data_IF_289628282278
#
_entry.id   IF_289628282278
#
_cell.length_a   1.000
_cell.length_b   1.000
_cell.length_c   1.000
_cell.angle_alpha   90.00
_cell.angle_beta   90.00
_cell.angle_gamma   90.00
#
_symmetry.space_group_name_H-M   'P 1'
#
loop_
_entity.id
_entity.type
_entity.pdbx_description
1 polymer ?
#
# COMPACT_ATOMS: atom_id res chain seq x y z
N UNK A 1 -17.27 -15.73 -12.70
CA UNK A 1 -17.91 -14.50 -12.51
C UNK A 1 -16.67 -13.71 -12.51
N UNK A 2 -16.38 -12.78 -13.50
CA UNK A 2 -15.13 -12.02 -13.95
C UNK A 2 -15.01 -10.29 -12.93
N UNK A 3 -15.15 -9.83 -11.82
CA UNK A 3 -14.88 -8.78 -11.65
C UNK A 3 -13.95 -7.92 -12.36
N UNK A 4 -14.31 -7.07 -12.98
CA UNK A 4 -13.52 -5.89 -14.49
C UNK A 4 -14.08 -4.72 -14.35
N UNK A 5 -13.37 -3.98 -13.70
CA UNK A 5 -14.14 -2.18 -14.00
C UNK A 5 -12.96 -1.53 -14.69
N UNK A 6 -13.73 -0.45 -15.49
CA UNK A 6 -13.03 0.40 -16.00
C UNK A 6 -13.09 1.62 -15.53
N UNK A 7 -12.59 2.48 -16.37
CA UNK A 7 -12.18 4.23 -15.57
C UNK A 7 -13.91 4.32 -15.35
N UNK A 8 -14.78 4.58 -15.60
CA UNK A 8 -15.93 4.79 -15.24
C UNK A 8 -16.24 4.40 -13.53
N UNK A 9 -16.01 3.55 -13.50
CA UNK A 9 -15.67 2.85 -11.92
C UNK A 9 -14.11 3.76 -11.12
N UNK A 10 -13.32 3.15 -11.88
CA UNK A 10 -12.36 3.41 -11.13
C UNK A 10 -11.86 4.60 -10.65
N UNK A 11 -12.21 5.88 -11.80
CA UNK A 11 -11.89 7.06 -12.05
C UNK A 11 -12.92 7.82 -11.16
N UNK A 12 -14.04 7.37 -10.39
CA UNK A 12 -14.73 8.17 -9.44
C UNK A 12 -14.30 7.81 -8.22
N UNK A 13 -13.76 8.54 -7.57
CA UNK A 13 -13.24 8.45 -5.84
C UNK A 13 -13.83 7.58 -4.93
N UNK A 14 -15.30 8.46 -5.15
CA UNK A 14 -16.49 7.67 -3.88
C UNK A 14 -17.05 5.82 -4.29
N UNK A 15 -17.22 6.12 -5.86
CA UNK A 15 -17.37 4.20 -6.79
C UNK A 15 -16.02 3.88 -6.05
N UNK A 16 -14.59 3.82 -6.29
CA UNK A 16 -13.82 2.88 -6.40
C UNK A 16 -13.28 3.14 -4.68
N UNK A 17 -13.33 3.83 -3.68
CA UNK A 17 -13.20 3.83 -2.18
C UNK A 17 -14.05 2.73 -1.69
N UNK A 18 -15.45 2.60 -1.77
CA UNK A 18 -16.11 1.84 -1.71
C UNK A 18 -16.23 0.67 -2.25
N UNK A 19 -15.21 0.09 -3.40
CA UNK A 19 -15.27 -1.32 -3.56
C UNK A 19 -14.10 -1.92 -2.74
N UNK A 20 -14.13 -3.31 -1.75
CA UNK A 20 -12.71 -3.54 -1.82
C UNK A 20 -12.30 -5.18 -2.19
N UNK A 21 -11.04 -5.06 -1.90
CA UNK A 21 -10.45 -6.04 -2.09
C UNK A 21 -9.73 -7.10 -1.33
N UNK A 22 -10.00 -8.87 -1.09
CA UNK A 22 -9.27 -9.84 -0.33
C UNK A 22 -8.18 -10.41 -0.79
N UNK A 23 -6.70 -10.59 -0.41
CA UNK A 23 -6.22 -11.94 -0.82
C UNK A 23 -5.92 -12.75 0.73
N UNK A 24 -5.86 -14.16 0.47
CA UNK A 24 -5.46 -14.38 1.75
C UNK A 24 -4.36 -15.58 1.48
N UNK A 25 -3.75 -16.08 2.58
CA UNK A 25 -2.70 -17.13 2.78
C UNK A 25 -3.33 -18.33 3.04
N UNK A 26 -4.35 -18.30 3.06
CA UNK A 26 -4.75 -19.60 4.15
C UNK A 26 -4.48 -19.95 5.30
N UNK A 27 -3.87 -19.21 6.21
CA UNK A 27 -3.19 -19.46 7.64
C UNK A 27 -3.93 -18.23 8.39
N UNK A 28 -4.98 -17.37 8.39
CA UNK A 28 -5.70 -16.50 9.03
C UNK A 28 -4.80 -14.83 8.35
N UNK A 29 -3.96 -15.00 8.00
CA UNK A 29 -3.00 -13.58 7.08
C UNK A 29 -4.02 -13.20 5.99
N UNK A 30 -3.88 -11.99 5.66
CA UNK A 30 -4.88 -11.42 4.29
C UNK A 30 -3.86 -9.94 4.08
N UNK A 31 -4.09 -9.77 2.95
CA UNK A 31 -3.92 -8.38 2.59
C UNK A 31 -5.83 -7.81 1.59
N UNK A 32 -5.75 -6.73 2.23
CA UNK A 32 -7.09 -5.99 1.85
C UNK A 32 -6.76 -4.40 1.43
N UNK A 33 -7.44 -4.00 1.09
CA UNK A 33 -8.10 -2.61 0.78
C UNK A 33 -8.90 -1.94 -0.32
N UNK A 34 -8.95 -0.90 -0.43
CA UNK A 34 -9.97 -0.45 -1.34
C UNK A 34 -9.47 -0.68 -2.87
N UNK A 35 -10.03 -0.31 -3.72
CA UNK A 35 -9.82 -0.24 -5.13
C UNK A 35 -9.14 0.73 -5.35
N UNK A 36 -9.57 1.92 -4.78
CA UNK A 36 -8.66 3.38 -4.96
C UNK A 36 -7.52 3.77 -3.90
N UNK A 37 -7.40 2.62 -3.19
CA UNK A 37 -5.97 2.62 -2.74
C UNK A 37 -5.78 3.39 -1.40
N UNK A 38 -7.38 4.06 -0.80
CA UNK A 38 -7.26 4.47 0.99
C UNK A 38 -7.86 3.39 1.76
N UNK A 39 -6.70 4.14 2.64
CA UNK A 39 -7.06 3.07 4.30
C UNK A 39 -8.47 3.85 4.44
N UNK A 40 -9.92 2.91 4.76
CA UNK A 40 -10.79 3.43 5.21
C UNK A 40 -11.15 2.95 6.62
N UNK A 41 -10.32 1.42 7.47
CA UNK A 41 -10.05 0.61 8.09
C UNK A 41 -8.93 0.21 8.74
N UNK A 42 -9.55 0.05 9.82
CA UNK A 42 -7.78 -0.53 10.35
C UNK A 42 -7.66 -1.93 9.79
N UNK A 43 -8.68 -2.83 9.28
CA UNK A 43 -7.81 -3.85 8.68
C UNK A 43 -7.35 -3.64 7.08
N UNK A 44 -7.52 -2.53 6.95
CA UNK A 44 -6.76 -2.54 5.43
C UNK A 44 -4.99 -2.31 5.71
N UNK A 45 -4.64 -3.43 4.74
CA UNK A 45 -3.08 -3.79 4.18
C UNK A 45 -2.85 -4.61 3.95
N UNK A 46 -1.28 -4.34 3.36
CA UNK A 46 -0.67 -5.10 2.19
C UNK A 46 -0.32 -6.12 2.69
N UNK A 47 0.17 -6.69 4.22
CA UNK A 47 0.68 -7.56 5.02
C UNK A 47 -0.50 -7.54 6.35
N UNK A 48 -1.23 -8.40 6.33
CA UNK A 48 -2.12 -8.61 8.04
C UNK A 48 -1.65 -9.45 8.35
N UNK A 49 -0.48 -9.88 8.88
CA UNK A 49 0.24 -11.10 9.30
C UNK A 49 -0.63 -11.76 10.82
N UNK A 50 -0.69 -13.02 10.21
CA UNK A 50 -1.07 -14.12 11.30
C UNK A 50 0.14 -13.81 12.11
N UNK A 51 0.69 -13.81 12.99
CA UNK A 51 1.79 -14.30 14.10
C UNK A 51 1.50 -15.68 14.95
N UNK A 52 0.51 -15.93 15.04
CA UNK A 52 0.13 -17.25 16.30
C UNK A 52 -1.24 -18.26 15.13
N UNK A 53 -1.05 -18.41 13.92
CA UNK A 53 -1.93 -18.86 12.79
C UNK A 53 -3.14 -20.16 14.03
N UNK A 54 -4.37 -19.34 13.65
CA UNK A 54 -4.88 -18.13 13.01
C UNK A 54 -5.63 -17.26 13.38
N UNK A 55 -4.59 -17.37 14.53
CA UNK A 55 -4.88 -15.69 15.46
C UNK A 55 -4.04 -14.89 15.65
N UNK A 56 -3.55 -13.93 16.24
CA UNK A 56 -2.47 -13.07 16.72
C UNK A 56 -2.23 -12.00 14.97
N UNK A 57 -3.30 -11.92 14.71
CA UNK A 57 -3.34 -10.51 13.52
C UNK A 57 -2.48 -9.27 13.73
N UNK A 58 -1.67 -9.50 12.98
CA UNK A 58 -0.73 -7.69 13.37
C UNK A 58 -0.65 -7.09 12.11
N UNK A 59 -0.80 -5.74 11.65
CA UNK A 59 -0.54 -5.47 10.61
C UNK A 59 1.12 -5.28 10.43
N UNK A 60 1.55 -5.32 9.66
CA UNK A 60 3.15 -5.47 9.39
C UNK A 60 3.56 -4.20 8.03
N UNK A 61 2.99 -4.54 7.32
CA UNK A 61 2.79 -3.38 5.89
C UNK A 61 1.23 -2.93 5.42
N UNK A 62 1.15 -1.52 6.05
CA UNK A 62 0.18 -0.96 5.57
C UNK A 62 -0.47 -0.56 4.54
N UNK A 63 0.75 0.06 3.07
CA UNK A 63 0.61 -0.17 1.72
C UNK A 63 2.11 0.85 1.35
N UNK A 64 1.73 0.68 0.46
CA UNK A 64 2.62 1.64 -0.75
C UNK A 64 1.89 2.25 -1.13
N UNK A 65 3.03 3.70 -0.93
CA UNK A 65 2.58 4.66 -2.16
C UNK A 65 3.30 4.71 -3.07
N UNK A 66 2.67 4.61 -3.92
CA UNK A 66 3.80 4.77 -5.10
C UNK A 66 3.64 6.21 -6.34
N UNK A 67 4.79 6.79 -6.60
CA UNK A 67 4.66 8.10 -7.43
C UNK A 67 5.79 7.65 -8.45
N UNK A 68 5.08 7.90 -9.91
CA UNK A 68 5.85 7.00 -10.86
C UNK A 68 6.31 8.76 -11.86
N UNK A 69 7.78 8.81 -11.96
CA UNK A 69 8.20 9.55 -12.91
C UNK A 69 8.31 9.23 -14.40
N UNK A 70 8.44 10.01 -15.26
CA UNK A 70 7.91 9.58 -16.54
C UNK A 70 8.12 10.74 -17.66
N UNK A 71 9.04 10.16 -18.62
CA UNK A 71 9.89 11.05 -19.87
C UNK A 71 10.80 12.63 -19.20
N UNK A 72 11.26 12.20 -17.98
CA UNK A 72 12.49 13.04 -17.36
C UNK A 72 12.67 14.90 -18.28
N UNK A 73 11.55 15.30 -18.65
CA UNK A 73 11.95 16.27 -19.96
C UNK A 73 11.72 18.03 -19.61
N UNK A 74 11.65 17.88 -17.87
CA UNK A 74 11.05 18.85 -16.98
C UNK A 74 11.82 18.90 -15.34
N UNK A 75 13.22 19.69 -15.36
CA UNK A 75 13.44 19.24 -13.86
C UNK A 75 13.53 20.36 -12.67
N UNK A 76 11.85 21.25 -13.35
CA UNK A 76 11.64 22.16 -12.10
C UNK A 76 9.53 21.97 -12.16
N UNK A 77 9.49 20.77 -12.68
CA UNK A 77 8.15 20.99 -12.64
C UNK A 77 7.98 19.36 -12.81
N UNK A 78 8.29 18.74 -12.71
CA UNK A 78 8.37 17.05 -12.72
C UNK A 78 7.24 16.37 -12.43
N UNK A 79 7.14 15.56 -14.07
CA UNK A 79 6.06 15.28 -14.28
C UNK A 79 5.88 13.44 -13.37
N UNK A 80 6.11 14.33 -11.94
CA UNK A 80 5.31 12.70 -10.76
C UNK A 80 3.94 12.89 -11.08
N UNK A 81 3.66 11.53 -11.26
CA UNK A 81 2.49 10.45 -11.08
C UNK A 81 1.99 10.08 -9.84
N UNK A 82 1.44 10.78 -8.98
CA UNK A 82 0.98 9.82 -7.51
C UNK A 82 0.06 8.74 -7.98
N UNK A 83 0.07 7.72 -7.87
CA UNK A 83 -0.97 6.13 -7.76
C UNK A 83 -1.77 6.17 -6.70
N UNK A 84 -1.24 6.48 -5.77
CA UNK A 84 -1.86 6.42 -4.27
C UNK A 84 -2.94 7.61 -3.91
N UNK A 85 -3.26 7.10 -3.12
CA UNK A 85 -4.71 8.49 -2.49
C UNK A 85 -4.32 7.71 -0.66
N UNK A 86 -4.53 9.08 -0.27
CA UNK A 86 -4.60 9.42 1.31
C UNK A 86 -5.43 9.94 1.76
N UNK A 87 -5.91 9.84 2.68
CA UNK A 87 -7.11 10.82 3.34
C UNK A 87 -6.14 10.84 5.32
N UNK A 88 -6.27 12.69 5.10
CA UNK A 88 -6.07 13.03 6.40
C UNK A 88 -6.65 13.85 7.40
N UNK A 89 -6.56 13.13 8.91
CA UNK A 89 -7.37 13.95 9.93
C UNK A 89 -8.87 13.83 9.72
N UNK A 90 -9.56 14.55 10.67
CA UNK A 90 -11.23 14.27 10.40
C UNK A 90 -11.72 15.22 9.28
N UNK A 91 -11.01 16.03 8.35
CA UNK A 91 -11.98 16.56 6.76
C UNK A 91 -11.64 15.80 5.81
N UNK A 92 -12.18 15.87 4.68
CA UNK A 92 -12.28 15.11 3.82
C UNK A 92 -10.64 15.46 2.56
N UNK A 93 -10.10 15.84 3.42
CA UNK A 93 -8.76 16.21 2.56
C UNK A 93 -8.12 14.59 2.36
N UNK A 94 -8.32 14.31 0.58
CA UNK A 94 -7.82 13.65 0.33
C UNK A 94 -6.71 13.74 -0.69
N UNK A 95 -5.62 13.78 -0.18
CA UNK A 95 -4.31 14.01 -1.32
C UNK A 95 -3.16 12.76 -1.40
N UNK A 96 -2.66 12.52 -2.41
CA UNK A 96 -2.76 12.74 -3.58
C UNK A 96 -4.54 12.24 -4.27
N UNK A 97 -4.26 12.25 -5.79
CA UNK A 97 -5.59 12.17 -6.54
C UNK A 97 -4.74 11.24 -7.21
N UNK A 98 -4.33 9.96 -7.05
CA UNK A 98 -4.05 8.69 -7.76
C UNK A 98 -5.07 8.25 -8.52
N UNK A 99 -6.17 8.16 -7.74
CA UNK A 99 -7.19 7.28 -8.66
C UNK A 99 -7.21 7.84 -9.79
N UNK A 100 -7.11 8.96 -10.14
CA UNK A 100 -7.41 9.85 -11.53
C UNK A 100 -6.75 9.30 -13.02
N UNK A 101 -5.85 8.20 -12.28
CA UNK A 101 -4.47 8.02 -12.92
C UNK A 101 -5.05 6.21 -12.87
N UNK A 102 -5.81 5.70 -12.38
CA UNK A 102 -6.21 4.52 -12.16
C UNK A 102 -7.44 3.95 -13.64
N UNK A 103 -6.76 3.43 -14.54
CA UNK A 103 -7.61 3.16 -15.61
C UNK A 103 -8.64 1.86 -15.57
N UNK A 104 -8.40 1.24 -14.78
CA UNK A 104 -8.53 -0.46 -14.70
C UNK A 104 -8.53 -1.04 -13.69
N UNK A 105 -9.35 -1.53 -12.75
CA UNK A 105 -9.47 -2.45 -11.71
C UNK A 105 -10.36 -3.76 -12.08
N UNK A 106 -9.22 -5.54 -12.05
CA UNK A 106 -9.71 -6.44 -12.31
C UNK A 106 -9.41 -7.20 -11.40
N UNK A 107 -9.75 -9.18 -11.44
CA UNK A 107 -9.45 -10.19 -10.79
C UNK A 107 -9.23 -10.83 -12.15
N UNK A 108 -7.91 -11.35 -12.03
CA UNK A 108 -6.99 -12.44 -12.81
C UNK A 108 -7.25 -13.78 -11.83
N UNK A 109 -8.40 -14.59 -11.90
CA UNK A 109 -8.37 -15.53 -10.11
C UNK A 109 -9.04 -14.37 -9.45
N UNK A 110 -7.70 -14.88 -8.36
CA UNK A 110 -8.17 -14.38 -7.14
C UNK A 110 -6.97 -13.09 -6.75
N UNK A 111 -6.39 -12.72 -7.68
CA UNK A 111 -5.06 -11.77 -7.82
C UNK A 111 -5.93 -10.47 -8.15
N UNK A 112 -6.06 -9.49 -7.63
CA UNK A 112 -6.13 -7.94 -7.86
C UNK A 112 -5.16 -7.75 -8.72
N UNK A 113 -5.66 -6.89 -9.57
CA UNK A 113 -5.04 -6.45 -11.24
C UNK A 113 -5.07 -5.02 -11.08
N UNK A 114 -4.94 -3.60 -11.03
CA UNK A 114 -4.56 -2.56 -11.31
C UNK A 114 -3.59 -2.33 -12.72
N UNK A 115 -4.30 -0.99 -13.10
CA UNK A 115 -3.92 -1.03 -14.61
C UNK A 115 -3.73 0.62 -14.47
N UNK A 116 -3.08 1.53 -14.06
CA UNK A 116 -2.47 2.60 -14.32
C UNK A 116 -2.28 3.38 -15.43
N UNK A 117 -2.79 4.75 -16.09
CA UNK A 117 -2.69 5.32 -17.67
C UNK A 117 -1.69 6.70 -16.86
N UNK A 118 -0.64 6.66 -17.12
CA UNK A 118 0.82 7.92 -16.73
C UNK A 118 1.11 8.55 -18.23
N UNK A 119 0.61 9.43 -18.69
CA UNK A 119 0.28 10.08 -19.63
C UNK A 119 0.54 9.01 -21.35
N UNK A 120 1.62 8.31 -21.67
CA UNK A 120 1.59 7.61 -23.11
C UNK A 120 2.51 6.03 -21.83
N UNK A 121 2.39 5.59 -20.95
CA UNK A 121 2.30 4.81 -20.26
C UNK A 121 1.01 3.84 -19.79
N UNK A 122 1.22 2.60 -19.64
CA UNK A 122 0.37 2.23 -19.17
C UNK A 122 1.24 0.75 -17.71
N UNK A 123 0.92 1.32 -16.32
CA UNK A 123 1.96 0.87 -15.64
C UNK A 123 0.75 -0.92 -15.10
N UNK A 124 1.16 -1.86 -14.96
CA UNK A 124 -0.29 -2.83 -14.19
C UNK A 124 0.73 -2.98 -12.24
N UNK A 125 -0.30 -2.99 -11.53
CA UNK A 125 0.20 -3.57 -9.90
C UNK A 125 -0.05 -4.66 -10.00
N UNK A 126 -0.01 -5.76 -9.62
CA UNK A 126 -0.56 -6.97 -8.82
C UNK A 126 -0.16 -7.14 -7.85
N UNK A 127 -1.24 -7.71 -6.87
CA UNK A 127 -1.28 -7.95 -5.12
C UNK A 127 -1.77 -9.57 -5.23
N UNK A 128 -0.71 -10.18 -4.68
CA UNK A 128 -1.14 -11.48 -4.33
C UNK A 128 -0.74 -12.30 -2.93
N UNK A 129 -0.91 -13.38 -2.22
CA UNK A 129 -0.01 -14.06 -0.98
C UNK A 129 0.73 -15.26 -1.54
N UNK A 130 1.60 -15.52 -0.30
CA UNK A 130 1.80 -17.07 -0.80
C UNK A 130 1.10 -17.91 -0.14
N UNK A 131 0.65 -18.80 -0.43
CA UNK A 131 -0.04 -20.12 0.31
C UNK A 131 0.69 -20.57 1.57
N UNK A 132 0.19 -20.38 2.70
CA UNK A 132 0.53 -20.49 4.23
C UNK A 132 2.21 -19.82 4.76
N UNK A 133 2.22 -18.78 4.32
CA UNK A 133 3.33 -18.06 4.56
C UNK A 133 2.78 -16.32 4.93
N UNK A 134 2.91 -15.54 6.63
CA UNK A 134 2.87 -14.22 5.94
C UNK A 134 3.50 -13.75 5.23
N UNK A 135 3.17 -13.67 3.78
CA UNK A 135 4.21 -13.11 2.70
C UNK A 135 3.59 -12.40 1.37
N UNK A 136 3.46 -11.47 1.30
CA UNK A 136 2.47 -10.78 0.37
C UNK A 136 3.68 -10.21 -0.45
N UNK A 137 3.39 -10.75 -2.04
CA UNK A 137 3.86 -10.38 -2.91
C UNK A 137 3.31 -9.04 -4.09
N UNK A 138 3.73 -7.78 -4.16
CA UNK A 138 3.61 -7.08 -5.21
C UNK A 138 4.53 -6.68 -6.42
N UNK A 139 3.54 -6.91 -7.53
CA UNK A 139 4.65 -6.85 -9.01
C UNK A 139 3.97 -5.75 -9.81
N UNK A 140 4.90 -5.28 -10.09
CA UNK A 140 4.82 -3.86 -10.94
C UNK A 140 5.45 -4.06 -12.31
N UNK A 141 4.21 -4.04 -13.18
CA UNK A 141 4.91 -4.29 -14.51
C UNK A 141 4.37 -3.15 -16.11
N UNK A 142 5.85 -2.67 -16.46
CA UNK A 142 5.79 -1.88 -17.21
C UNK A 142 4.95 -2.23 -18.91
N UNK A 143 3.53 -2.25 -18.80
CA UNK A 143 2.95 -3.12 -20.24
C UNK A 143 3.26 -2.11 -21.41
N UNK A 144 3.18 -0.80 -21.53
CA UNK A 144 3.46 -0.20 -22.54
C UNK A 144 3.99 1.02 -21.99
N UNK A 145 4.82 1.51 -23.19
CA UNK A 145 5.45 3.07 -22.85
C UNK A 145 6.26 3.79 -24.06
N UNK A 146 6.04 4.89 -24.22
CA UNK A 146 7.13 5.91 -25.07
C UNK A 146 8.14 6.42 -24.94
N UNK A 147 8.50 6.46 -23.37
CA UNK A 147 9.31 6.98 -22.84
C UNK A 147 9.88 6.08 -21.61
N UNK A 148 11.25 6.72 -20.60
CA UNK A 148 11.34 5.83 -19.62
C UNK A 148 10.61 6.36 -18.74
N UNK A 149 10.72 5.44 -17.60
CA UNK A 149 9.36 5.20 -16.44
C UNK A 149 10.42 4.96 -14.97
N UNK A 150 10.04 5.59 -13.90
CA UNK A 150 10.85 5.50 -12.61
C UNK A 150 9.41 5.52 -11.92
N UNK A 151 9.92 3.95 -11.02
CA UNK A 151 9.06 3.94 -10.17
C UNK A 151 9.39 4.31 -8.69
N UNK A 152 8.98 5.18 -8.11
CA UNK A 152 9.23 4.89 -6.66
C UNK A 152 8.37 4.58 -5.65
N UNK A 153 8.13 4.15 -4.71
CA UNK A 153 7.09 3.63 -3.75
C UNK A 153 7.66 3.66 -2.28
N UNK A 154 6.98 4.33 -1.80
CA UNK A 154 6.94 4.76 -0.27
C UNK A 154 6.49 3.11 0.49
N UNK A 155 7.59 2.63 1.34
CA UNK A 155 6.56 1.52 2.35
C UNK A 155 6.13 1.91 3.79
N UNK A 156 4.84 2.45 3.60
CA UNK A 156 4.12 2.78 5.05
C UNK A 156 4.11 0.98 5.82
N UNK A 157 4.35 0.98 6.95
CA UNK A 157 4.30 -0.32 7.74
C UNK A 157 4.28 -0.11 9.22
N UNK A 158 4.04 -1.10 9.89
CA UNK A 158 3.09 -1.38 11.42
C UNK A 158 3.77 -2.46 12.41
N UNK A 159 2.86 -2.26 13.20
CA UNK A 159 3.28 -3.48 13.96
C UNK A 159 2.00 -3.56 15.19
N UNK A 160 1.04 -3.10 14.91
CA UNK A 160 -0.38 -3.45 15.66
C UNK A 160 -1.08 -4.60 15.50
N UNK A 161 -2.24 -4.47 16.16
CA UNK A 161 -3.07 -5.57 16.32
C UNK A 161 -4.09 -5.16 15.38
N UNK A 162 -4.85 -6.17 15.05
CA UNK A 162 -5.90 -5.33 14.01
C UNK A 162 -7.07 -4.97 14.44
N UNK A 163 -7.41 -4.81 16.05
CA UNK A 163 -7.99 -4.08 16.40
C UNK A 163 -8.28 -2.90 16.86
N UNK A 164 -6.95 -2.51 16.94
CA UNK A 164 -6.31 -1.10 17.70
C UNK A 164 -5.65 -0.21 16.38
N UNK A 165 -5.28 1.06 16.76
CA UNK A 165 -4.39 1.89 15.67
C UNK A 165 -3.50 2.32 16.35
N UNK A 166 -2.47 2.78 15.75
CA UNK A 166 -1.22 3.43 16.05
C UNK A 166 -0.90 4.93 16.47
N UNK A 167 -0.49 5.13 17.68
CA UNK A 167 0.24 5.99 17.90
C UNK A 167 1.73 6.13 17.66
N UNK A 168 1.80 7.47 17.00
CA UNK A 168 3.28 7.43 17.19
C UNK A 168 4.24 7.23 18.21
N UNK A 169 5.66 7.41 18.03
CA UNK A 169 6.76 7.47 19.21
C UNK A 169 6.38 6.55 20.25
N UNK A 170 5.97 5.82 20.35
CA UNK A 170 5.45 4.44 21.18
C UNK A 170 6.20 3.04 20.97
N UNK A 171 6.88 3.40 19.86
CA UNK A 171 7.88 2.28 19.08
C UNK A 171 9.19 2.25 19.15
N UNK A 172 10.21 1.54 19.32
CA UNK A 172 11.35 1.68 18.94
C UNK A 172 11.61 0.67 17.45
N UNK A 173 11.44 1.38 16.49
CA UNK A 173 11.83 0.96 15.56
C UNK A 173 12.75 0.78 15.07
N UNK A 174 13.52 -0.62 14.71
CA UNK A 174 14.96 -0.87 13.98
C UNK A 174 14.72 -1.11 12.38
N UNK A 175 15.98 -0.78 11.75
CA UNK A 175 16.02 -0.88 10.56
C UNK A 175 17.53 -1.34 10.16
N UNK A 176 17.41 -2.36 10.16
CA UNK A 176 18.68 -3.60 9.24
C UNK A 176 19.01 -3.61 7.73
N UNK A 177 19.99 -2.73 7.12
CA UNK A 177 20.05 -3.29 5.83
C UNK A 177 19.95 -4.90 5.78
N UNK A 178 19.67 -5.77 4.50
CA UNK A 178 19.45 -7.04 4.39
C UNK A 178 19.84 -7.57 2.74
N UNK A 179 20.58 -8.53 2.38
CA UNK A 179 20.54 -8.99 0.73
C UNK A 179 19.14 -8.53 0.40
N UNK A 180 19.50 -7.34 -0.70
CA UNK A 180 18.18 -7.46 -1.39
C UNK A 180 16.81 -6.81 -0.53
N UNK A 181 17.41 -6.35 0.52
CA UNK A 181 16.16 -4.96 0.79
C UNK A 181 16.43 -4.85 2.62
N UNK A 182 15.39 -4.99 3.23
CA UNK A 182 15.10 -4.06 4.83
C UNK A 182 14.68 -5.40 5.68
N UNK A 183 15.30 -5.93 6.94
CA UNK A 183 14.42 -6.10 8.13
C UNK A 183 14.11 -5.37 8.78
N UNK A 184 13.03 -5.28 9.35
CA UNK A 184 12.00 -4.42 10.19
C UNK A 184 11.80 -5.30 11.50
N UNK A 185 12.08 -4.67 12.76
CA UNK A 185 11.26 -4.75 13.81
C UNK A 185 10.98 -3.76 14.65
N UNK A 186 9.53 -3.42 15.48
CA UNK A 186 9.17 -2.30 16.17
C UNK A 186 9.47 -2.05 17.20
N UNK A 187 9.92 -3.16 18.03
CA UNK A 187 10.12 -3.66 19.58
C UNK A 187 11.34 -4.62 19.76
N UNK A 188 12.18 -4.16 21.12
CA UNK A 188 13.15 -5.35 20.98
C UNK A 188 12.30 -6.84 21.24
N UNK A 189 11.54 -7.12 21.57
CA UNK A 189 10.36 -8.45 21.61
C UNK A 189 9.74 -8.63 20.08
N UNK A 190 10.05 -7.65 19.32
CA UNK A 190 8.51 -7.71 17.89
C UNK A 190 9.77 -8.68 17.32
N UNK A 191 8.45 -9.29 17.21
CA UNK A 191 9.10 -10.46 15.51
C UNK A 191 9.39 -9.39 14.41
N UNK A 192 10.73 -9.79 14.08
CA UNK A 192 11.14 -8.94 12.69
C UNK A 192 10.17 -9.96 11.23
N UNK A 193 10.22 -8.49 10.61
CA UNK A 193 9.94 -8.67 8.98
C UNK A 193 10.55 -8.19 8.11
N UNK A 194 10.56 -8.24 7.01
CA UNK A 194 11.33 -8.05 5.79
C UNK A 194 10.50 -7.48 4.27
N UNK A 195 11.10 -6.54 4.50
CA UNK A 195 10.82 -5.97 3.10
C UNK A 195 11.67 -6.24 1.75
N UNK A 196 11.71 -7.17 1.16
CA UNK A 196 12.80 -7.20 0.18
C UNK A 196 12.01 -6.63 -1.31
N UNK A 197 13.14 -6.67 -2.44
CA UNK A 197 12.85 -6.61 -3.48
C UNK A 197 13.70 -6.78 -4.71
N UNK A 198 12.97 -7.44 -6.01
CA UNK A 198 14.12 -8.43 -6.78
C UNK A 198 14.58 -7.70 -7.70
N UNK A 199 14.76 -6.60 -7.68
CA UNK A 199 15.75 -5.57 -8.61
C UNK A 199 15.82 -4.34 -8.45
N UNK A 200 14.55 -3.70 -7.75
CA UNK A 200 14.31 -2.15 -7.19
C UNK A 200 15.04 -2.01 -5.68
N UNK A 201 16.40 -0.59 -5.75
CA UNK A 201 16.88 -0.21 -4.56
C UNK A 201 15.76 0.06 -3.14
N UNK A 202 16.57 -0.25 -2.64
CA UNK A 202 15.88 0.08 -0.87
C UNK A 202 16.47 1.04 -0.17
N UNK A 203 15.95 1.72 0.21
CA UNK A 203 16.13 2.93 0.85
C UNK A 203 15.80 3.03 2.29
N UNK A 204 16.45 2.66 3.38
CA UNK A 204 16.20 2.90 4.60
C UNK A 204 15.54 3.69 4.86
N UNK A 205 14.48 4.53 5.96
CA UNK A 205 13.48 6.12 6.05
C UNK A 205 13.33 5.33 7.16
N UNK A 206 13.04 7.06 7.85
CA UNK A 206 12.94 6.73 9.54
C UNK A 206 11.62 8.01 10.15
N UNK A 207 10.76 8.15 9.04
CA UNK A 207 9.74 9.32 9.42
C UNK A 207 8.57 8.55 9.90
N UNK A 208 7.51 8.95 10.30
CA UNK A 208 6.10 9.07 11.02
C UNK A 208 5.32 9.71 9.89
N UNK A 209 3.94 8.78 9.23
CA UNK A 209 2.76 9.38 8.86
C UNK A 209 2.26 9.56 10.01
N UNK A 210 1.21 10.71 10.15
CA UNK A 210 0.12 10.82 11.32
C UNK A 210 -1.18 10.77 10.64
N UNK A 211 -1.87 10.32 11.61
CA UNK A 211 -3.61 11.54 10.80
C UNK A 211 -3.99 10.41 9.84
N UNK A 212 -3.94 9.06 9.20
CA UNK A 212 -4.29 8.13 8.59
C UNK A 212 -6.05 8.15 8.68
N UNK A 213 -6.69 9.00 8.45
CA UNK A 213 -8.27 8.74 8.71
C UNK A 213 -8.75 7.91 7.78
N UNK A 214 -9.86 7.10 9.14
CA UNK A 214 -10.55 5.96 8.45
C UNK A 214 -11.63 5.95 8.40
N UNK A 215 -12.37 6.42 7.65
CA UNK A 215 -13.85 7.08 7.55
C UNK A 215 -14.91 6.34 7.46
N UNK A 216 -14.49 4.61 7.59
CA UNK A 216 -15.86 3.44 8.03
C UNK A 216 -15.79 3.26 9.33
N UNK A 217 -14.17 3.31 10.33
CA UNK A 217 -14.48 2.94 11.40
C UNK A 217 -15.21 4.20 12.09
N UNK A 218 -15.06 5.74 11.16
CA UNK A 218 -15.87 7.02 12.02
C UNK A 218 -17.47 6.64 11.57
N UNK A 219 -18.04 6.13 10.48
CA UNK A 219 -18.75 5.36 10.06
C UNK A 219 -19.60 4.97 11.11
N UNK A 220 -19.01 3.67 11.36
CA UNK A 220 -19.21 2.88 12.59
C UNK A 220 -19.22 3.02 14.04
N UNK A 221 -18.95 4.28 14.66
CA UNK A 221 -19.11 4.93 15.59
C UNK A 221 -18.15 4.36 16.09
N UNK A 222 -16.75 4.58 15.96
CA UNK A 222 -15.65 4.34 17.06
C UNK A 222 -14.86 5.19 17.09
N UNK A 223 -14.45 5.28 18.26
CA UNK A 223 -13.31 6.51 19.05
C UNK A 223 -11.92 6.89 18.34
N UNK A 224 -11.39 5.49 18.45
CA UNK A 224 -10.43 5.85 17.33
C UNK A 224 -10.75 5.76 15.84
N UNK A 225 -9.98 6.70 15.18
CA UNK A 225 -10.38 6.80 13.62
C UNK A 225 -9.33 7.13 13.03
N UNK A 226 -8.38 7.62 13.29
CA UNK A 226 -6.89 7.96 13.17
C UNK A 226 -5.80 7.20 13.45
N UNK A 227 -4.60 7.11 12.33
CA UNK A 227 -4.19 5.80 12.34
C UNK A 227 -3.03 6.22 12.06
N UNK A 228 -1.18 5.80 12.54
CA UNK A 228 -0.13 6.44 12.66
C UNK A 228 1.01 5.68 11.74
N UNK A 229 1.41 5.51 10.89
CA UNK A 229 2.71 4.78 9.91
C UNK A 229 3.59 5.02 9.80
N UNK A 230 4.71 4.11 10.02
CA UNK A 230 6.07 4.09 10.27
C UNK A 230 6.50 4.24 8.58
N UNK A 231 7.28 5.12 8.44
CA UNK A 231 7.77 5.29 6.96
C UNK A 231 9.17 4.51 6.47
N UNK A 232 9.32 3.24 6.43
CA UNK A 232 10.20 2.51 6.79
C UNK A 232 11.82 2.29 5.69
N UNK A 233 11.22 2.52 4.25
CA UNK A 233 11.74 2.62 3.03
C UNK A 233 11.55 3.60 1.61
N UNK A 234 12.25 3.85 0.96
CA UNK A 234 11.65 4.11 -0.16
C UNK A 234 12.09 3.08 -1.13
N UNK A 235 11.59 2.28 -2.05
CA UNK A 235 12.00 1.99 -2.94
C UNK A 235 11.83 2.65 -4.47
N UNK A 236 13.06 2.20 -4.96
CA UNK A 236 13.37 3.14 -6.62
C UNK A 236 13.81 1.89 -7.31
N UNK A 237 13.07 2.01 -8.53
CA UNK A 237 13.04 1.24 -10.20
C UNK A 237 13.29 2.61 -10.92
N UNK A 238 13.98 2.11 -12.14
CA UNK A 238 14.36 2.97 -13.07
C UNK A 238 13.69 2.14 -14.69
#
# INVERSE_FOLDING_TARGET
>A
MMFDFGREVCGKLAVAESREWLVTNGIGGFASGTIAGHLTRRYHGLLMAALQPPLGRTLLIAKLDETAEYDGIYPESGRFYPLYNNRWGEKANSEPNGYRFLNRFHLEGTTPVWTFAIANALLEKRVWMQPYANTTYVQYKLVRATGPLTLEAKALTNYRDYHSTTIMDQWDVQLTPVANGLAIRFAPDAAPYYLLSAGGDIQPQGDWYEDFFLSIEEYRGQNDVQDDHFYAALLRQT
#
